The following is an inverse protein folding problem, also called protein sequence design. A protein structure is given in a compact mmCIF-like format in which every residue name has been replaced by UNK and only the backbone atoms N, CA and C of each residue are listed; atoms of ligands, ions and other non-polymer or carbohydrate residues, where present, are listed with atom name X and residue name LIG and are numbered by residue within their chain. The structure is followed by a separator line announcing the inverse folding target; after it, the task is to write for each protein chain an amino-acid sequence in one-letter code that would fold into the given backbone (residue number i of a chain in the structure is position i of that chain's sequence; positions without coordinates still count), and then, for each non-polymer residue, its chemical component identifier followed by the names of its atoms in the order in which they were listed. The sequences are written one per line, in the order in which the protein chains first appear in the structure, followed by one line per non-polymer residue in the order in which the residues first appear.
data_IF_377849434737
#
_entry.id   IF_377849434737
#
_cell.length_a   1.000
_cell.length_b   1.000
_cell.length_c   1.000
_cell.angle_alpha   90.00
_cell.angle_beta   90.00
_cell.angle_gamma   90.00
#
_symmetry.space_group_name_H-M   'P 1'
#
loop_
_entity.id
_entity.type
_entity.pdbx_description
1 polymer ?
#
# COMPACT_ATOMS: atom_id res chain seq x y z
N UNK A 1 -4.28 8.37 -9.37
CA UNK A 1 -5.84 8.31 -9.56
C UNK A 1 -5.98 9.57 -10.17
N UNK A 2 -5.65 10.90 -10.02
CA UNK A 2 -5.67 11.86 -11.03
C UNK A 2 -5.65 12.31 -12.36
N UNK A 3 -4.53 11.04 -12.45
CA UNK A 3 -4.11 11.01 -13.89
C UNK A 3 -4.88 9.63 -14.55
N UNK A 4 -5.65 9.43 -13.79
CA UNK A 4 -6.16 8.08 -14.59
C UNK A 4 -7.72 8.56 -14.55
N UNK A 5 -7.89 9.90 -14.38
CA UNK A 5 -9.29 11.14 -14.32
C UNK A 5 -10.23 10.74 -13.28
N UNK A 6 -9.76 10.12 -12.15
CA UNK A 6 -10.88 9.99 -10.87
C UNK A 6 -10.86 11.57 -10.02
N UNK A 7 -11.90 11.22 -9.94
CA UNK A 7 -12.86 12.48 -8.57
C UNK A 7 -11.77 12.11 -7.27
N UNK A 8 -10.57 12.10 -6.62
CA UNK A 8 -9.97 12.38 -5.29
C UNK A 8 -10.69 13.24 -4.02
N UNK A 9 -10.54 12.74 -3.56
CA UNK A 9 -10.45 13.32 -2.14
C UNK A 9 -9.44 12.50 -1.01
N UNK A 10 -8.60 14.18 -0.60
CA UNK A 10 -7.12 13.62 0.26
C UNK A 10 -8.10 14.10 1.54
N UNK A 11 -7.97 12.75 2.18
CA UNK A 11 -8.64 13.12 3.85
C UNK A 11 -7.16 13.09 4.69
N UNK A 12 -7.14 14.05 5.74
CA UNK A 12 -5.79 14.06 6.58
C UNK A 12 -7.05 14.44 8.05
N UNK A 13 -6.86 13.85 9.00
CA UNK A 13 -7.27 14.46 10.40
C UNK A 13 -6.56 15.09 10.92
N UNK A 14 -5.49 15.88 10.19
CA UNK A 14 -4.45 16.95 11.13
C UNK A 14 -5.13 18.69 10.57
N UNK A 15 -5.70 19.16 10.87
CA UNK A 15 -6.03 20.51 10.51
C UNK A 15 -4.75 21.91 10.55
N UNK A 16 -4.16 21.01 10.60
CA UNK A 16 -2.73 22.34 10.85
C UNK A 16 -1.69 22.14 9.58
N UNK A 17 -2.48 21.05 8.75
CA UNK A 17 -1.66 20.83 7.41
C UNK A 17 -1.93 22.11 6.38
N UNK A 18 -1.51 22.60 5.19
CA UNK A 18 -1.45 23.75 4.33
C UNK A 18 -2.41 23.31 3.53
N UNK A 19 -3.48 23.23 3.13
CA UNK A 19 -4.02 22.57 1.65
C UNK A 19 -3.24 22.89 0.32
N UNK A 20 -3.08 24.43 0.61
CA UNK A 20 -1.97 24.99 -1.18
C UNK A 20 -0.67 24.23 -0.90
N UNK A 21 0.58 24.18 0.08
CA UNK A 21 1.00 22.95 0.27
C UNK A 21 1.51 21.58 -0.62
N UNK A 22 0.33 21.05 -0.02
CA UNK A 22 -0.59 19.60 -0.65
C UNK A 22 -0.71 19.70 -2.07
N UNK A 23 -1.48 20.87 -2.84
CA UNK A 23 -1.61 21.16 -4.04
C UNK A 23 -0.24 21.23 -4.84
N UNK A 24 0.80 22.06 -4.07
CA UNK A 24 1.58 22.24 -4.95
C UNK A 24 2.25 21.17 -4.90
N UNK A 25 2.53 19.77 -4.38
CA UNK A 25 3.10 19.03 -4.54
C UNK A 25 2.22 17.80 -5.24
N UNK A 26 1.17 17.69 -5.91
CA UNK A 26 0.19 17.04 -6.64
C UNK A 26 0.62 17.44 -8.21
N UNK A 27 1.39 16.48 -9.08
CA UNK A 27 1.97 16.10 -10.24
C UNK A 27 0.76 15.92 -11.38
N UNK A 28 0.38 16.43 -11.98
CA UNK A 28 -0.71 16.05 -12.98
C UNK A 28 -2.01 15.80 -12.46
N UNK A 29 -2.86 15.86 -13.76
CA UNK A 29 -4.70 15.15 -13.18
C UNK A 29 -4.77 16.82 -13.29
N UNK A 30 -6.04 17.18 -13.44
CA UNK A 30 -6.89 18.17 -13.07
C UNK A 30 -7.26 18.95 -11.59
N UNK A 31 -6.51 20.19 -11.31
CA UNK A 31 -6.90 20.26 -9.85
C UNK A 31 -8.73 20.55 -9.67
N UNK A 32 -9.58 20.93 -10.16
CA UNK A 32 -10.87 20.48 -10.22
C UNK A 32 -11.26 19.42 -9.58
N UNK A 33 -10.66 18.44 -10.29
CA UNK A 33 -11.30 16.89 -9.36
C UNK A 33 -10.29 16.78 -8.27
N UNK A 34 -9.78 17.29 -7.44
CA UNK A 34 -8.88 17.41 -6.06
C UNK A 34 -9.82 18.14 -5.19
N UNK A 35 -10.49 17.15 -3.95
CA UNK A 35 -11.29 17.98 -3.16
C UNK A 35 -9.77 17.55 -1.97
N UNK A 36 -9.45 18.67 -1.16
CA UNK A 36 -8.63 18.63 0.20
C UNK A 36 -9.54 18.44 1.05
N UNK A 37 -9.63 17.56 2.27
CA UNK A 37 -10.50 17.74 3.61
C UNK A 37 -9.24 17.42 4.93
N UNK A 38 -9.38 18.42 5.82
CA UNK A 38 -8.52 18.36 6.63
C UNK A 38 -9.35 18.70 8.31
N UNK A 39 -8.76 18.23 9.34
CA UNK A 39 -9.32 17.98 10.40
C UNK A 39 -10.40 16.85 10.63
N UNK A 40 -11.62 17.36 11.33
CA UNK A 40 -12.05 16.34 11.74
C UNK A 40 -13.27 16.23 10.81
N UNK A 41 -13.63 14.88 10.31
CA UNK A 41 -15.17 14.67 9.44
C UNK A 41 -16.03 13.87 10.33
N UNK A 42 -17.21 14.87 10.03
CA UNK A 42 -18.37 14.42 11.37
C UNK A 42 -19.51 14.79 10.50
N UNK A 43 -20.71 14.34 11.45
CA UNK A 43 -21.85 14.47 11.25
C UNK A 43 -22.28 14.47 9.80
N UNK A 44 -23.24 14.83 8.78
CA UNK A 44 -23.81 14.98 7.80
C UNK A 44 -23.28 14.82 6.00
N UNK A 45 -21.78 15.92 6.92
CA UNK A 45 -20.84 15.72 5.79
C UNK A 45 -20.01 14.89 5.73
N UNK A 46 -19.90 14.00 6.88
CA UNK A 46 -18.86 12.79 6.41
C UNK A 46 -20.08 11.63 5.62
N UNK A 47 -21.48 11.40 6.11
CA UNK A 47 -22.32 10.90 5.76
C UNK A 47 -22.51 10.96 4.34
N UNK A 48 -22.86 12.72 3.55
CA UNK A 48 -22.61 12.38 2.45
C UNK A 48 -21.14 12.06 1.41
N UNK A 49 -20.10 12.18 1.84
CA UNK A 49 -18.98 11.98 1.91
C UNK A 49 -18.65 10.20 1.47
N UNK A 50 -19.01 9.59 2.91
CA UNK A 50 -19.10 8.09 2.32
C UNK A 50 -20.10 7.90 1.32
N UNK A 51 -20.95 8.37 1.22
CA UNK A 51 -21.80 7.56 0.32
C UNK A 51 -21.64 8.27 -1.17
N UNK A 52 -20.65 8.72 -1.01
CA UNK A 52 -20.17 9.48 -3.04
C UNK A 52 -18.97 8.13 -3.26
N UNK A 53 -18.30 7.95 -2.13
CA UNK A 53 -16.79 7.35 -2.17
C UNK A 53 -17.30 5.33 -2.93
N UNK A 54 -16.34 5.40 -3.93
CA UNK A 54 -16.57 4.03 -5.05
C UNK A 54 -15.34 3.08 -4.49
N UNK A 55 -14.04 3.55 -3.38
CA UNK A 55 -12.34 3.12 -2.95
C UNK A 55 -12.23 4.31 -2.08
N UNK A 56 -11.74 3.42 -1.01
CA UNK A 56 -11.06 4.19 -0.31
C UNK A 56 -9.29 3.20 -0.25
N UNK A 57 -8.80 4.64 -0.75
CA UNK A 57 -7.36 3.99 -0.76
C UNK A 57 -6.26 4.44 0.67
N UNK A 58 -6.24 3.55 1.92
CA UNK A 58 -5.37 4.09 3.22
C UNK A 58 -3.69 4.10 2.70
N UNK A 59 -3.24 5.50 3.62
CA UNK A 59 -1.76 5.48 3.77
C UNK A 59 -1.55 4.31 4.67
N UNK A 60 -0.40 3.60 4.74
CA UNK A 60 0.30 2.40 5.67
C UNK A 60 0.02 2.80 7.40
N UNK A 61 0.81 4.20 7.29
CA UNK A 61 0.12 4.75 9.00
C UNK A 61 -1.12 4.89 9.36
N UNK A 62 -2.48 5.01 8.64
CA UNK A 62 -3.32 5.05 9.11
C UNK A 62 -3.86 3.69 10.09
N UNK A 63 -4.26 3.58 10.80
CA UNK A 63 -4.91 2.46 11.58
C UNK A 63 -5.82 2.03 11.44
N UNK A 64 -5.65 0.63 10.90
CA UNK A 64 -7.16 0.18 10.19
C UNK A 64 -8.02 -0.36 11.30
N UNK A 65 -8.28 -0.03 12.41
CA UNK A 65 -9.41 -0.10 13.15
C UNK A 65 -10.19 1.00 13.62
N UNK A 66 -9.71 2.25 12.78
CA UNK A 66 -10.47 3.62 13.26
C UNK A 66 -12.14 3.55 13.39
N UNK A 67 -12.85 4.54 14.17
CA UNK A 67 -14.02 4.12 13.81
C UNK A 67 -14.24 4.81 12.78
N UNK A 68 -13.98 5.37 11.79
CA UNK A 68 -14.16 5.83 10.26
C UNK A 68 -13.73 4.78 9.17
N UNK A 69 -12.70 4.24 9.33
CA UNK A 69 -12.61 2.68 8.73
C UNK A 69 -13.80 1.61 9.08
N UNK A 70 -14.35 1.65 10.02
CA UNK A 70 -14.87 0.53 10.22
C UNK A 70 -16.36 1.00 9.99
N UNK A 71 -16.73 2.59 9.55
CA UNK A 71 -18.01 2.97 9.33
C UNK A 71 -18.14 2.45 7.52
N UNK A 72 -16.83 2.79 6.99
CA UNK A 72 -16.53 2.58 5.85
C UNK A 72 -16.40 1.13 5.03
N UNK A 73 -16.02 0.38 5.95
CA UNK A 73 -16.38 -1.86 5.83
C UNK A 73 -17.74 -1.60 5.96
N UNK A 74 -18.32 -1.65 6.82
CA UNK A 74 -20.04 -1.13 7.39
C UNK A 74 -20.71 -0.70 6.04
N UNK A 75 -20.39 0.49 5.10
CA UNK A 75 -20.84 0.66 4.16
C UNK A 75 -20.89 -0.22 2.66
N UNK A 76 -19.55 -1.39 3.18
CA UNK A 76 -19.23 -2.29 2.37
C UNK A 76 -18.66 -1.32 0.78
N UNK A 77 -17.80 0.04 1.36
CA UNK A 77 -16.36 0.53 0.52
C UNK A 77 -15.37 -0.66 0.43
N UNK A 78 -15.04 -0.35 -0.82
CA UNK A 78 -13.65 -1.45 -1.21
C UNK A 78 -12.55 -0.58 -0.48
N UNK A 79 -11.72 -1.38 0.65
CA UNK A 79 -10.62 -0.69 1.50
C UNK A 79 -8.99 -1.42 0.88
N UNK A 80 -8.42 -0.51 0.59
CA UNK A 80 -7.03 -0.79 -0.09
C UNK A 80 -6.07 0.13 0.14
N UNK A 81 -5.12 -0.58 0.14
CA UNK A 81 -3.44 0.21 0.56
C UNK A 81 -2.78 0.74 -0.73
N UNK A 82 -1.95 1.12 -0.32
CA UNK A 82 -0.96 1.56 -1.23
C UNK A 82 -0.43 0.88 -2.40
N UNK A 83 -0.38 -0.48 -1.68
CA UNK A 83 0.30 -1.81 -2.39
C UNK A 83 -1.00 -2.47 -3.63
N UNK A 84 -1.70 -2.38 -3.05
CA UNK A 84 -2.91 -2.76 -3.74
C UNK A 84 -3.15 -2.04 -4.87
N UNK A 85 -3.24 -0.95 -4.42
CA UNK A 85 -3.36 0.24 -5.44
C UNK A 85 -1.86 0.35 -6.61
N UNK A 86 -1.14 0.14 -6.11
CA UNK A 86 0.11 0.01 -7.26
C UNK A 86 0.35 -1.51 -8.09
N UNK A 87 -0.23 -2.02 -7.42
CA UNK A 87 -0.46 -3.87 -7.76
C UNK A 87 -1.30 -3.33 -8.99
N UNK A 88 -2.93 -3.13 -8.56
CA UNK A 88 -4.08 -3.46 -9.85
C UNK A 88 -3.27 -2.21 -10.94
N UNK A 89 -2.77 -1.24 -10.69
CA UNK A 89 -2.00 -0.53 -11.95
C UNK A 89 -0.94 -0.88 -12.02
N UNK A 90 -0.17 -1.62 -11.71
CA UNK A 90 1.41 -2.00 -11.72
C UNK A 90 1.64 -3.51 -13.28
N UNK A 91 2.37 -3.39 -13.87
CA UNK A 91 2.86 -5.03 -14.49
C UNK A 91 3.61 -5.34 -14.14
N UNK A 92 3.81 -7.09 -14.97
CA UNK A 92 5.31 -7.20 -14.02
C UNK A 92 5.41 -8.35 -13.25
N UNK A 93 6.36 -8.55 -12.65
CA UNK A 93 6.42 -10.10 -11.78
C UNK A 93 6.48 -9.47 -10.67
N UNK A 94 6.40 -9.72 -9.36
CA UNK A 94 6.54 -8.93 -7.76
C UNK A 94 7.18 -10.08 -7.36
N UNK A 95 8.24 -9.88 -6.82
CA UNK A 95 9.15 -10.37 -5.70
C UNK A 95 8.93 -9.40 -4.06
N UNK A 96 8.26 -9.94 -3.18
CA UNK A 96 8.17 -9.03 -2.11
C UNK A 96 8.83 -9.90 -1.02
N UNK A 97 9.27 -9.15 0.22
CA UNK A 97 10.23 -9.11 0.68
C UNK A 97 9.22 -8.62 2.48
N UNK A 98 9.30 -9.69 3.54
CA UNK A 98 8.97 -9.08 4.87
C UNK A 98 9.48 -9.88 5.54
N UNK A 99 9.52 -9.35 7.04
CA UNK A 99 9.90 -9.48 8.49
C UNK A 99 10.28 -9.02 9.05
N UNK A 100 10.67 -8.86 10.14
CA UNK A 100 10.76 -8.08 11.74
C UNK A 100 12.27 -7.48 11.05
N UNK A 101 13.51 -8.21 10.60
CA UNK A 101 14.60 -7.64 10.74
C UNK A 101 15.45 -8.37 9.02
N UNK A 102 16.14 -7.25 8.44
CA UNK A 102 16.74 -7.77 7.74
C UNK A 102 16.01 -7.77 6.05
N UNK A 103 14.84 -6.97 5.94
CA UNK A 103 14.04 -6.39 5.06
C UNK A 103 15.05 -5.81 3.75
N UNK A 104 15.20 -4.98 4.12
CA UNK A 104 15.98 -3.82 3.43
C UNK A 104 17.55 -4.06 3.34
N UNK A 105 18.32 -4.95 4.08
CA UNK A 105 19.48 -5.45 3.14
C UNK A 105 19.03 -6.59 1.94
N UNK A 106 17.47 -7.55 2.42
CA UNK A 106 17.52 -8.62 1.42
C UNK A 106 17.26 -7.71 -0.35
N UNK A 107 16.16 -6.88 0.39
CA UNK A 107 15.51 -5.99 -0.80
C UNK A 107 16.52 -5.59 -1.82
N UNK A 108 17.42 -4.80 -1.03
CA UNK A 108 18.35 -4.15 -1.88
C UNK A 108 18.96 -4.88 -2.54
N UNK A 109 20.09 -5.88 -1.68
CA UNK A 109 20.46 -7.18 -2.23
C UNK A 109 19.67 -7.74 -3.56
N UNK A 110 18.33 -8.11 -3.58
CA UNK A 110 17.69 -8.89 -4.47
C UNK A 110 17.57 -7.47 -5.84
N UNK A 111 17.11 -6.65 -5.31
CA UNK A 111 17.35 -5.50 -6.64
C UNK A 111 18.23 -5.54 -7.60
N UNK A 112 19.59 -5.35 -6.85
CA UNK A 112 20.80 -5.44 -7.51
C UNK A 112 21.20 -6.52 -8.32
N UNK A 113 20.81 -7.64 -7.83
CA UNK A 113 20.53 -8.91 -8.69
C UNK A 113 20.10 -8.93 -9.71
N UNK A 114 18.42 -8.40 -9.64
CA UNK A 114 17.42 -8.27 -11.16
C UNK A 114 18.47 -6.90 -11.63
N UNK A 115 18.19 -6.10 -11.32
CA UNK A 115 19.43 -5.20 -12.42
C UNK A 115 20.11 -5.67 -13.57
N UNK A 116 20.77 -7.26 -13.06
CA UNK A 116 21.35 -7.24 -13.81
C UNK A 116 20.49 -9.31 -14.46
N UNK A 117 19.44 -9.54 -14.44
CA UNK A 117 18.89 -10.36 -15.24
C UNK A 117 17.59 -9.47 -15.64
N UNK A 118 17.01 -8.57 -15.67
CA UNK A 118 15.88 -7.60 -15.91
C UNK A 118 16.43 -6.39 -16.70
N UNK A 119 15.55 -6.26 -17.70
CA UNK A 119 15.95 -4.92 -18.38
C UNK A 119 14.93 -3.60 -17.66
N UNK A 120 14.08 -4.12 -17.08
CA UNK A 120 13.34 -3.21 -16.40
C UNK A 120 13.00 -4.13 -15.00
N UNK A 121 13.63 -3.07 -14.05
CA UNK A 121 13.72 -3.63 -12.12
C UNK A 121 13.58 -2.45 -11.54
N UNK A 122 12.84 -2.55 -10.39
CA UNK A 122 12.34 -1.35 -9.56
C UNK A 122 12.30 -1.98 -7.94
N UNK A 123 12.99 -1.07 -7.31
CA UNK A 123 13.23 -1.38 -5.98
C UNK A 123 12.01 -0.91 -5.33
N UNK A 124 11.08 -0.64 -4.53
CA UNK A 124 9.96 -0.20 -3.69
C UNK A 124 9.12 -0.54 -2.85
N UNK A 125 8.38 -0.16 -1.66
CA UNK A 125 7.13 -0.38 -0.93
C UNK A 125 8.01 0.20 0.04
N UNK A 126 8.05 -0.31 1.46
CA UNK A 126 8.34 0.55 2.55
C UNK A 126 9.88 1.34 2.64
N UNK A 127 10.95 1.00 1.80
CA UNK A 127 11.65 1.62 1.54
C UNK A 127 12.10 2.44 -0.11
N UNK A 128 12.87 3.17 0.04
CA UNK A 128 13.07 3.79 -1.29
C UNK A 128 11.81 4.61 -1.86
N UNK A 129 11.39 4.37 -3.29
CA UNK A 129 10.18 4.73 -3.91
C UNK A 129 9.15 3.95 -3.31
N UNK A 130 7.64 4.82 -2.79
CA UNK A 130 6.59 4.35 -2.89
C UNK A 130 5.63 3.51 -4.20
N UNK A 131 5.72 2.11 -4.11
CA UNK A 131 5.24 1.45 -5.51
C UNK A 131 4.41 2.41 -6.11
N UNK A 132 3.50 2.96 -5.56
CA UNK A 132 2.71 3.95 -6.64
C UNK A 132 3.08 4.86 -7.29
N UNK A 133 4.63 5.27 -6.86
CA UNK A 133 5.51 6.51 -7.75
C UNK A 133 6.07 5.57 -9.58
N UNK A 134 5.74 4.35 -8.92
CA UNK A 134 6.66 3.44 -10.64
C UNK A 134 5.40 2.76 -11.09
N UNK A 135 4.26 2.80 -10.11
CA UNK A 135 3.27 1.55 -11.36
C UNK A 135 2.78 1.84 -12.68
N UNK A 136 2.40 2.79 -12.84
CA UNK A 136 2.58 3.07 -14.02
C UNK A 136 3.81 3.71 -15.30
N UNK A 137 4.45 3.01 -15.18
CA UNK A 137 6.08 3.03 -15.64
C UNK A 137 6.21 1.42 -16.02
N UNK A 138 5.90 0.92 -15.09
CA UNK A 138 6.36 -1.09 -15.03
C UNK A 138 5.33 -1.42 -16.38
N UNK A 139 6.05 -2.66 -16.85
CA UNK A 139 6.02 -2.86 -18.01
C UNK A 139 5.26 -4.79 -17.83
N UNK A 140 5.42 -5.27 -18.64
CA UNK A 140 4.96 -6.86 -19.12
C UNK A 140 6.55 -7.75 -18.21
N UNK A 141 7.13 -7.07 -18.84
CA UNK A 141 9.21 -7.62 -18.47
C UNK A 141 9.52 -6.88 -17.55
N UNK A 142 8.81 -6.16 -16.79
CA UNK A 142 8.85 -5.67 -15.61
C UNK A 142 9.20 -6.46 -14.35
N UNK A 143 10.53 -6.06 -13.43
CA UNK A 143 10.71 -6.76 -12.18
C UNK A 143 10.67 -5.97 -11.17
N UNK A 144 9.35 -6.13 -10.03
CA UNK A 144 9.63 -5.22 -9.19
C UNK A 144 9.61 -6.18 -7.84
N UNK A 145 10.97 -5.52 -6.88
CA UNK A 145 11.38 -5.86 -5.86
C UNK A 145 10.98 -5.33 -4.46
N UNK A 146 9.93 -5.50 -4.02
CA UNK A 146 9.00 -4.96 -3.06
C UNK A 146 9.17 -5.68 -1.56
N UNK A 147 9.92 -4.11 -0.43
CA UNK A 147 9.71 -4.23 0.74
C UNK A 147 8.67 -3.95 1.38
N UNK A 148 8.06 -5.01 2.01
CA UNK A 148 6.83 -5.04 2.84
C UNK A 148 6.61 -4.62 4.50
N UNK A 149 6.10 -3.55 4.65
CA UNK A 149 5.82 -4.06 6.35
C UNK A 149 4.72 -4.61 6.52
N UNK A 150 4.08 -5.12 7.46
CA UNK A 150 3.21 -5.58 8.39
C UNK A 150 1.60 -4.51 7.89
N UNK A 151 2.02 -3.63 7.93
CA UNK A 151 1.00 -2.65 7.87
C UNK A 151 0.57 -2.25 6.01
N UNK A 152 1.32 -2.12 5.74
CA UNK A 152 0.92 -2.71 3.81
C UNK A 152 0.37 -4.23 3.96
N UNK A 153 0.80 -4.61 4.48
CA UNK A 153 0.24 -5.93 4.26
C UNK A 153 -1.50 -6.08 4.84
N UNK A 154 -1.58 -5.32 5.70
CA UNK A 154 -2.68 -5.37 6.61
C UNK A 154 -4.58 -4.98 5.28
N UNK A 155 -4.00 -4.44 4.59
CA UNK A 155 -4.62 -3.47 3.09
C UNK A 155 -4.59 -4.19 1.69
N UNK A 156 -4.04 -5.61 1.96
CA UNK A 156 -3.91 -5.84 -0.02
C UNK A 156 -5.38 -7.18 0.16
N UNK A 157 -5.53 -6.94 -1.03
CA UNK A 157 -6.82 -7.45 -1.40
C UNK A 157 -6.22 -8.21 -2.54
N UNK A 158 -5.93 -8.32 -3.62
CA UNK A 158 -5.42 -9.13 -4.92
C UNK A 158 -4.12 -9.12 -5.45
N UNK A 159 -3.34 -8.69 -4.40
CA UNK A 159 -1.51 -8.50 -4.16
C UNK A 159 -1.18 -10.05 -4.35
N UNK A 160 -0.46 -10.31 -5.45
CA UNK A 160 -0.01 -11.58 -5.57
C UNK A 160 1.29 -11.27 -6.20
N UNK A 161 2.54 -11.48 -5.04
CA UNK A 161 3.55 -11.77 -5.74
C UNK A 161 4.16 -13.20 -6.68
N UNK A 162 5.04 -12.82 -7.36
CA UNK A 162 5.74 -14.31 -7.69
C UNK A 162 6.17 -14.86 -6.92
N UNK A 163 7.11 -14.12 -5.88
CA UNK A 163 7.98 -14.77 -5.47
C UNK A 163 7.10 -14.18 -3.88
N UNK A 164 7.61 -14.21 -2.98
CA UNK A 164 7.73 -13.74 -1.74
C UNK A 164 8.64 -14.30 -0.59
N UNK A 165 8.84 -13.46 0.33
CA UNK A 165 9.75 -14.15 1.45
C UNK A 165 9.56 -13.50 2.71
N UNK A 166 9.17 -14.24 3.76
CA UNK A 166 9.22 -14.06 5.29
C UNK A 166 10.68 -14.35 6.02
N UNK A 167 11.11 -13.45 5.93
CA UNK A 167 12.81 -13.85 6.64
C UNK A 167 12.94 -13.95 8.28
N UNK A 168 11.80 -13.32 8.76
CA UNK A 168 11.92 -13.92 10.50
C UNK A 168 10.85 -13.10 11.04
N UNK A 169 10.31 -13.69 11.93
CA UNK A 169 9.41 -13.10 12.59
C UNK A 169 9.90 -12.94 14.59
N UNK A 170 9.78 -11.32 14.75
CA UNK A 170 10.38 -11.52 16.38
C UNK A 170 9.50 -10.26 16.66
N UNK A 171 9.29 -9.89 18.21
CA UNK A 171 7.87 -9.31 18.70
C UNK A 171 8.65 -8.07 17.77
N UNK A 172 7.53 -7.27 17.72
CA UNK A 172 7.41 -5.98 16.93
C UNK A 172 6.42 -5.28 16.76
N UNK A 173 6.23 -3.73 16.63
CA UNK A 173 4.99 -3.09 16.68
C UNK A 173 3.77 -3.51 17.19
N UNK A 174 4.01 -4.20 18.34
CA UNK A 174 2.62 -4.65 19.49
C UNK A 174 1.81 -3.50 19.92
N UNK A 175 2.18 -2.64 19.68
CA UNK A 175 1.42 -1.32 20.36
C UNK A 175 0.41 -1.49 18.25
N UNK A 176 0.54 -1.55 17.54
CA UNK A 176 -0.39 -1.45 16.46
C UNK A 176 -1.28 -2.56 16.57
N UNK A 177 -0.13 -4.11 16.48
CA UNK A 177 -1.01 -5.30 16.57
C UNK A 177 -1.97 -6.13 17.56
N UNK A 178 -1.27 -5.45 18.53
CA UNK A 178 -1.64 -6.02 20.09
C UNK A 178 -1.38 -7.24 20.42
N UNK A 179 -1.35 -8.05 19.74
CA UNK A 179 -0.40 -9.52 19.92
C UNK A 179 0.01 -9.57 19.13
N UNK A 180 0.79 -11.09 19.15
CA UNK A 180 1.98 -11.76 18.39
C UNK A 180 1.27 -12.25 17.35
N UNK A 181 -0.11 -13.15 17.38
CA UNK A 181 -0.40 -13.92 16.94
C UNK A 181 -1.11 -12.78 15.36
N UNK A 182 -1.14 -11.29 15.79
CA UNK A 182 -1.84 -10.42 14.72
C UNK A 182 -0.30 -10.30 14.08
N UNK A 183 0.69 -10.07 14.45
CA UNK A 183 1.81 -9.42 13.69
C UNK A 183 2.16 -10.58 12.88
N UNK A 184 2.03 -11.54 13.00
CA UNK A 184 2.24 -13.17 12.55
C UNK A 184 1.38 -13.05 11.34
N UNK A 185 0.19 -12.83 11.62
CA UNK A 185 -1.15 -12.98 10.42
C UNK A 185 -0.80 -12.14 9.69
N UNK A 186 -0.47 -10.59 9.92
CA UNK A 186 -0.50 -9.75 9.35
C UNK A 186 0.67 -9.75 8.28
N UNK A 187 2.09 -10.58 8.27
CA UNK A 187 2.89 -10.63 7.87
C UNK A 187 2.88 -12.03 6.66
N UNK A 188 1.84 -12.82 7.11
CA UNK A 188 1.16 -13.84 6.16
C UNK A 188 0.94 -14.01 5.31
N UNK A 189 -0.20 -12.59 5.44
CA UNK A 189 -0.61 -12.11 3.78
C UNK A 189 0.10 -12.14 2.76
N UNK A 190 1.32 -11.85 2.78
CA UNK A 190 1.97 -11.92 1.84
C UNK A 190 1.75 -12.65 0.25
N UNK A 191 1.85 -14.08 1.09
CA UNK A 191 1.18 -14.86 0.44
C UNK A 191 0.00 -15.50 0.74
N UNK A 192 -1.43 -14.49 0.53
CA UNK A 192 -2.33 -15.32 0.68
C UNK A 192 -3.01 -15.44 -0.69
N UNK A 193 -3.08 -14.86 -1.61
CA UNK A 193 -3.15 -14.91 -2.75
C UNK A 193 -2.78 -15.65 -3.46
N UNK A 194 -1.38 -16.20 -3.41
CA UNK A 194 -0.10 -17.29 -4.34
C UNK A 194 -0.94 -18.38 -4.58
N UNK A 195 -0.60 -18.69 -5.84
CA UNK A 195 -1.29 -20.25 -5.92
C UNK A 195 0.31 -20.99 -5.99
N UNK A 196 -0.30 -22.49 -6.79
CA UNK A 196 1.17 -23.27 -6.48
C UNK A 196 1.83 -23.15 -7.56
N UNK A 197 1.82 -21.92 -8.60
CA UNK A 197 2.75 -21.43 -9.50
C UNK A 197 3.63 -20.60 -8.98
N UNK A 198 3.36 -20.10 -8.04
CA UNK A 198 3.81 -18.99 -7.40
C UNK A 198 5.03 -19.39 -5.94
N UNK A 199 6.22 -18.83 -5.62
CA UNK A 199 6.72 -19.53 -4.33
C UNK A 199 6.72 -18.57 -3.31
N UNK A 200 6.72 -19.37 -2.38
CA UNK A 200 6.77 -18.52 -0.69
C UNK A 200 8.35 -19.28 0.00
N UNK A 201 9.27 -18.56 0.18
CA UNK A 201 10.08 -18.68 0.90
C UNK A 201 10.25 -18.11 2.59
N UNK A 202 10.16 -19.34 3.58
CA UNK A 202 10.48 -18.96 4.53
C UNK A 202 11.11 -19.52 5.60
N UNK A 203 11.57 -18.96 6.57
CA UNK A 203 13.03 -19.24 7.34
C UNK A 203 12.66 -20.05 8.25
#
# INVERSE_FOLDING_TARGET
LLKEEAKVVLYDGNDKLNPEEIRAKIEGGDSESLEIILGTLEGDRKGELLDKLSLVVMSPGVPTDLPIVNEMREKGLPIWGEIELAYVFGKGDVLAITGTNGKTTTTSLLGEIMKNYAQSSFVVGNIGNPYTSIALQTREDSVIVAEMSSFQLETIQTFRPRVSAILNITPDHLNRHHTMDNYIAAKERIAENQTKADTCVLN
#
